data_IF_816434401570
#
_entry.id   IF_816434401570
#
_cell.length_a   1.000
_cell.length_b   1.000
_cell.length_c   1.000
_cell.angle_alpha   90.00
_cell.angle_beta   90.00
_cell.angle_gamma   90.00
#
_symmetry.space_group_name_H-M   'P 1'
#
loop_
_entity.id
_entity.type
_entity.pdbx_description
1 polymer ?
#
# COMPACT_ATOMS: atom_id res chain seq x y z
N UNK A 1 -18.07 12.68 -11.69
CA UNK A 1 -17.08 11.89 -10.54
C UNK A 1 -15.64 12.54 -11.05
N UNK A 2 -14.80 12.61 -9.73
CA UNK A 2 -13.13 12.62 -10.52
C UNK A 2 -12.49 11.75 -9.71
N UNK A 3 -12.45 11.10 -10.66
CA UNK A 3 -11.21 9.59 -11.03
C UNK A 3 -9.40 10.10 -10.29
N UNK A 4 -9.20 11.17 -9.80
CA UNK A 4 -8.45 11.62 -9.36
C UNK A 4 -8.04 11.67 -7.82
N UNK A 5 -9.02 11.05 -7.21
CA UNK A 5 -8.62 10.78 -5.76
C UNK A 5 -8.68 8.74 -5.36
N UNK A 6 -8.95 8.13 -6.53
CA UNK A 6 -9.00 7.08 -5.90
C UNK A 6 -7.60 6.23 -5.77
N UNK A 7 -7.66 5.75 -4.41
CA UNK A 7 -6.47 4.63 -4.18
C UNK A 7 -6.43 3.35 -4.42
N UNK A 8 -6.23 2.93 -5.27
CA UNK A 8 -6.73 1.36 -5.44
C UNK A 8 -5.10 0.64 -5.37
N UNK A 9 -4.32 0.96 -4.70
CA UNK A 9 -2.94 0.08 -4.28
C UNK A 9 -3.23 0.15 -3.34
N UNK A 10 -2.75 -1.72 -2.28
CA UNK A 10 -2.46 -1.84 -0.83
C UNK A 10 -0.89 -2.22 -0.91
N UNK A 11 -0.40 -1.17 -0.39
CA UNK A 11 1.02 -1.54 1.00
C UNK A 11 1.08 -2.65 2.09
N UNK A 12 1.35 -3.86 1.69
CA UNK A 12 1.49 -4.95 2.94
C UNK A 12 2.73 -4.91 3.29
N UNK A 13 2.79 -4.87 5.18
CA UNK A 13 3.76 -4.80 5.97
C UNK A 13 3.22 -5.62 6.36
N UNK A 14 4.67 -6.54 7.49
CA UNK A 14 4.40 -8.04 8.07
C UNK A 14 5.39 -7.30 9.49
N UNK A 15 5.09 -5.83 10.04
CA UNK A 15 5.76 -5.45 10.65
C UNK A 15 4.83 -3.97 11.00
N UNK A 16 4.38 -3.83 11.95
CA UNK A 16 4.26 -1.99 12.38
C UNK A 16 5.51 -1.13 12.30
N UNK A 17 6.10 -1.39 12.36
CA UNK A 17 7.85 -1.02 12.33
C UNK A 17 7.64 -0.19 11.05
N UNK A 18 7.82 -1.36 9.78
CA UNK A 18 8.11 -1.07 8.50
C UNK A 18 6.94 -0.57 8.16
N UNK A 19 5.71 -0.65 8.22
CA UNK A 19 4.34 0.30 8.21
C UNK A 19 4.41 1.91 8.54
N UNK A 20 4.88 1.66 9.33
CA UNK A 20 5.06 3.38 10.05
C UNK A 20 6.88 4.34 9.31
N UNK A 21 7.34 3.52 9.10
CA UNK A 21 8.68 3.82 8.54
C UNK A 21 8.17 3.96 6.96
N UNK A 22 7.49 3.21 6.43
CA UNK A 22 6.94 3.72 5.11
C UNK A 22 5.87 4.74 4.55
N UNK A 23 5.18 5.21 5.90
CA UNK A 23 4.20 6.25 6.03
C UNK A 23 5.05 7.52 6.23
N UNK A 24 6.09 7.49 7.10
CA UNK A 24 6.52 8.52 7.34
C UNK A 24 7.32 9.18 5.86
N UNK A 25 8.27 8.12 5.78
CA UNK A 25 9.14 8.55 4.11
C UNK A 25 8.18 9.00 2.81
N UNK A 26 6.84 8.25 2.76
CA UNK A 26 5.69 8.48 1.70
C UNK A 26 4.98 9.80 1.79
N UNK A 27 4.53 10.21 2.80
CA UNK A 27 4.22 11.44 3.59
C UNK A 27 5.22 12.70 3.20
N UNK A 28 6.30 12.11 3.71
CA UNK A 28 7.29 13.54 3.58
C UNK A 28 7.92 13.93 1.78
N UNK A 29 7.25 12.85 1.07
CA UNK A 29 7.80 12.70 -0.47
C UNK A 29 6.50 13.31 -1.07
N UNK A 30 5.59 14.06 -0.30
CA UNK A 30 4.52 14.44 -0.59
C UNK A 30 3.42 13.40 -1.29
N UNK A 31 3.11 12.10 -1.49
CA UNK A 31 2.25 11.01 -1.60
C UNK A 31 1.20 10.69 -0.87
N UNK A 32 -0.43 11.01 -1.39
CA UNK A 32 -1.31 10.54 -0.56
C UNK A 32 -1.49 9.21 -0.33
N UNK A 33 -1.40 8.92 0.86
CA UNK A 33 -1.28 7.56 1.47
C UNK A 33 -2.44 7.60 2.54
N UNK A 34 -3.10 6.36 2.86
CA UNK A 34 -4.00 6.52 3.87
C UNK A 34 -3.51 4.84 4.59
N UNK A 35 -3.26 4.75 6.01
CA UNK A 35 -3.01 3.67 6.98
C UNK A 35 -4.26 2.83 7.00
N UNK A 36 -4.90 1.54 6.46
CA UNK A 36 -5.52 0.52 7.07
C UNK A 36 -5.41 -0.18 7.34
N UNK A 37 -5.97 -0.80 8.45
CA UNK A 37 -5.95 -2.59 8.74
C UNK A 37 -6.17 -3.44 7.59
N UNK A 38 -5.15 -4.24 7.53
CA UNK A 38 -4.97 -5.24 6.59
C UNK A 38 -6.21 -6.19 5.90
N UNK A 39 -6.79 -6.23 4.75
CA UNK A 39 -8.08 -6.83 4.68
C UNK A 39 -7.59 -8.21 4.93
N UNK A 40 -8.35 -9.04 5.65
CA UNK A 40 -8.56 -10.60 6.52
C UNK A 40 -8.13 -11.71 5.30
N UNK A 41 -8.62 -11.09 3.71
CA UNK A 41 -8.65 -12.17 2.68
C UNK A 41 -7.10 -11.93 2.51
N UNK A 42 -6.34 -10.82 2.38
CA UNK A 42 -4.97 -10.58 1.95
C UNK A 42 -3.77 -11.50 2.98
N UNK A 43 -4.74 -11.19 4.38
CA UNK A 43 -3.85 -11.69 5.79
C UNK A 43 -4.51 -12.07 6.60
N UNK A 44 -4.18 -12.75 7.79
CA UNK A 44 -4.44 -13.24 8.33
C UNK A 44 -3.94 -12.79 9.92
N UNK A 45 -2.53 -12.37 9.94
CA UNK A 45 -1.88 -11.64 11.09
C UNK A 45 -2.38 -10.10 10.54
N UNK A 46 -2.44 -9.65 12.35
CA UNK A 46 -2.69 -8.25 12.83
C UNK A 46 -1.76 -7.32 11.60
N UNK A 47 -1.68 -7.23 10.24
CA UNK A 47 -1.00 -6.15 9.67
C UNK A 47 -1.94 -4.60 9.25
N UNK A 48 -1.18 -3.69 8.95
CA UNK A 48 -1.51 -2.60 8.76
C UNK A 48 -1.19 -2.44 6.98
N UNK A 49 -1.49 -2.00 6.50
CA UNK A 49 -1.49 -1.07 4.84
C UNK A 49 -1.37 -0.18 4.91
N UNK A 50 -0.96 -0.03 4.01
CA UNK A 50 -1.13 1.69 3.35
C UNK A 50 -1.70 1.45 1.96
N UNK A 51 -2.84 2.58 1.76
CA UNK A 51 -3.52 2.21 1.01
C UNK A 51 -2.86 3.86 0.05
N UNK A 52 -2.82 3.52 -1.13
CA UNK A 52 -2.09 4.63 -2.20
C UNK A 52 -2.70 4.76 -3.72
N UNK A 53 -2.59 5.40 -4.87
CA UNK A 53 -2.48 5.43 -5.78
C UNK A 53 -1.89 4.62 -6.46
N UNK A 54 -2.52 3.58 -7.73
CA UNK A 54 -0.95 2.88 -8.67
C UNK A 54 -0.57 3.92 -9.72
N UNK A 55 -1.02 5.31 -9.89
CA UNK A 55 -0.19 6.43 -10.87
C UNK A 55 1.06 6.43 -9.67
N UNK A 56 1.09 6.51 -9.01
CA UNK A 56 2.37 7.25 -7.68
C UNK A 56 3.08 5.75 -7.74
N UNK A 57 3.02 4.51 -8.18
CA UNK A 57 3.84 3.60 -7.90
C UNK A 57 5.16 3.45 -8.62
N UNK A 58 5.47 4.06 -9.05
CA UNK A 58 7.16 4.26 -9.57
C UNK A 58 7.90 4.95 -8.11
N UNK A 59 6.75 6.27 -8.09
CA UNK A 59 7.54 7.27 -6.98
C UNK A 59 7.69 6.59 -5.60
N UNK A 60 6.87 6.05 -5.53
CA UNK A 60 6.32 4.98 -4.26
C UNK A 60 7.66 3.95 -3.93
N UNK A 61 8.08 3.53 -5.54
CA UNK A 61 8.56 1.97 -5.18
C UNK A 61 10.44 3.06 -4.53
N UNK A 62 10.53 4.37 -5.61
CA UNK A 62 12.00 4.59 -5.61
C UNK A 62 11.86 5.63 -4.33
N UNK A 63 10.83 5.61 -3.46
CA UNK A 63 10.84 6.46 -1.94
C UNK A 63 11.24 4.95 -1.02
N UNK A 64 10.74 4.06 -1.21
CA UNK A 64 10.93 2.91 -0.25
C UNK A 64 12.10 2.08 -0.72
N UNK A 65 12.96 2.83 -1.56
CA UNK A 65 14.21 1.93 -1.56
C UNK A 65 15.41 2.82 -0.62
N UNK A 66 15.11 3.66 -0.03
CA UNK A 66 15.86 4.89 0.25
C UNK A 66 15.68 4.24 1.68
N UNK A 67 15.06 2.95 2.67
CA UNK A 67 15.04 2.87 3.66
C UNK A 67 15.30 1.30 3.01
N UNK A 68 15.88 1.05 4.71
CA UNK A 68 16.08 -0.91 5.12
C UNK A 68 14.47 -1.12 5.24
N UNK A 69 14.05 -2.04 4.95
CA UNK A 69 13.19 -2.92 5.75
C UNK A 69 13.09 -4.23 5.90
N UNK A 70 12.51 -4.65 7.14
CA UNK A 70 13.20 -5.97 7.58
C UNK A 70 12.19 -7.00 7.00
N UNK A 71 11.61 -6.80 6.50
CA UNK A 71 10.54 -7.82 5.97
C UNK A 71 10.33 -7.17 4.47
N UNK A 72 9.67 -8.46 3.56
CA UNK A 72 8.75 -7.77 2.03
C UNK A 72 8.14 -7.27 2.04
N UNK A 73 7.92 -6.23 1.19
CA UNK A 73 6.51 -5.52 0.94
C UNK A 73 5.95 -5.59 -0.29
N UNK A 74 4.53 -6.53 0.03
CA UNK A 74 3.90 -7.12 -0.90
C UNK A 74 3.31 -5.84 -1.86
N UNK A 75 3.11 -5.37 -3.06
CA UNK A 75 2.30 -4.51 -3.66
C UNK A 75 0.81 -5.17 -4.65
N UNK A 76 -0.25 -4.99 -3.92
CA UNK A 76 -1.64 -6.06 -4.88
C UNK A 76 -2.09 -4.23 -5.00
N UNK A 77 -2.81 -4.53 -6.41
CA UNK A 77 -3.83 -3.77 -6.81
C UNK A 77 -5.35 -4.21 -7.34
N UNK A 78 -6.20 -3.10 -6.44
CA UNK A 78 -7.39 -3.45 -6.27
C UNK A 78 -8.09 -3.02 -8.16
N UNK A 79 -8.88 -4.08 -8.50
CA UNK A 79 -9.37 -3.87 -10.01
C UNK A 79 -10.34 -2.47 -9.87
N UNK A 80 -11.37 -2.62 -8.77
CA UNK A 80 -11.90 -1.74 -8.95
C UNK A 80 -12.13 -0.73 -7.59
N UNK A 81 -12.94 0.91 -7.88
CA UNK A 81 -12.61 1.82 -6.61
C UNK A 81 -13.92 1.99 -5.73
N UNK A 82 -15.19 1.48 -5.79
CA UNK A 82 -15.92 0.51 -5.04
C UNK A 82 -15.82 -1.14 -4.89
N UNK A 83 -15.59 -1.21 -3.73
CA UNK A 83 -16.12 -1.77 -2.84
C UNK A 83 -15.92 -2.33 -1.67
N UNK A 84 -16.86 -2.48 -0.69
CA UNK A 84 -16.11 -3.50 0.33
C UNK A 84 -16.54 -4.56 0.53
N UNK A 85 -16.90 -5.13 -1.04
CA UNK A 85 -16.63 -6.93 -1.06
C UNK A 85 -14.98 -6.57 -2.24
N UNK A 86 -14.10 -7.44 -1.32
CA UNK A 86 -13.46 -8.06 -2.14
C UNK A 86 -13.11 -8.25 -3.41
N UNK A 87 -11.71 -7.12 -3.77
CA UNK A 87 -11.41 -7.34 -5.12
C UNK A 87 -10.47 -8.41 -4.78
N UNK A 88 -10.43 -8.95 -6.18
CA UNK A 88 -9.31 -9.90 -6.92
C UNK A 88 -8.32 -9.32 -6.63
N UNK A 89 -7.31 -9.38 -5.67
CA UNK A 89 -5.66 -8.51 -5.50
C UNK A 89 -4.56 -9.10 -6.66
N UNK A 90 -4.16 -8.18 -7.54
CA UNK A 90 -3.09 -9.35 -8.17
C UNK A 90 -1.76 -8.42 -7.82
N UNK A 91 -1.12 -9.65 -7.26
CA UNK A 91 0.40 -9.04 -6.37
C UNK A 91 1.40 -8.57 -7.61
N UNK A 92 0.94 -7.39 -7.38
CA UNK A 92 2.27 -6.29 -8.82
C UNK A 92 3.98 -6.72 -8.33
N UNK A 93 3.84 -6.74 -7.63
CA UNK A 93 5.90 -7.12 -6.96
C UNK A 93 6.44 -7.15 -5.41
N UNK A 94 7.05 -7.54 -4.98
CA UNK A 94 7.91 -7.28 -4.02
C UNK A 94 8.85 -6.96 -3.89
N UNK A 95 8.98 -5.98 -2.34
CA UNK A 95 10.54 -4.77 -2.48
C UNK A 95 10.75 -5.48 -0.60
#
# INVERSE_FOLDING_TARGET
MNPASKMDLRLIFHSIHNVMLAEELLLQDGLAIDMQPVPRVISSDCGMCLAARSVDLPRIKVCLAKAPFTSPIEIYQSPTADDHQIPRFERLSTL
#
